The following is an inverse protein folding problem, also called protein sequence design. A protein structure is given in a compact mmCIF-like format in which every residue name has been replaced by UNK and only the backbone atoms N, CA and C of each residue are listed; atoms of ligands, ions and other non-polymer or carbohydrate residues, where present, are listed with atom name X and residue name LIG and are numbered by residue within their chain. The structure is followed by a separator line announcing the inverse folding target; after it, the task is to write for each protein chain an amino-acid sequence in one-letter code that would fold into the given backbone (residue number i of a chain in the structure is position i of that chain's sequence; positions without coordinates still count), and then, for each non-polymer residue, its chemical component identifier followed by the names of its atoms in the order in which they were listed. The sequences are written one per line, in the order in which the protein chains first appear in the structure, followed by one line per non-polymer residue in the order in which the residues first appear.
data_IF_772472636208
#
_entry.id   IF_772472636208
#
_cell.length_a   1.000
_cell.length_b   1.000
_cell.length_c   1.000
_cell.angle_alpha   90.00
_cell.angle_beta   90.00
_cell.angle_gamma   90.00
#
_symmetry.space_group_name_H-M   'P 1'
#
loop_
_entity.id
_entity.type
_entity.pdbx_description
1 polymer ?
#
# COMPACT_ATOMS: atom_id res chain seq x y z
N UNK A 1 -13.99 -4.08 4.65
CA UNK A 1 -13.35 -2.65 4.17
C UNK A 1 -13.57 -1.69 5.68
N UNK A 2 -12.48 -1.34 5.63
CA UNK A 2 -11.89 0.03 7.00
C UNK A 2 -11.33 1.25 6.11
N UNK A 3 -11.93 2.20 7.38
CA UNK A 3 -11.77 3.43 6.86
C UNK A 3 -12.38 4.35 7.78
N UNK A 4 -11.96 5.45 7.68
CA UNK A 4 -12.49 6.64 8.77
C UNK A 4 -13.83 7.12 8.41
N UNK A 5 -14.64 7.27 9.93
CA UNK A 5 -16.07 7.22 10.41
C UNK A 5 -16.79 7.69 8.77
N UNK A 6 -16.58 8.35 8.11
CA UNK A 6 -17.57 9.31 7.73
C UNK A 6 -16.95 8.46 6.39
N UNK A 7 -15.93 8.30 5.58
CA UNK A 7 -16.14 7.72 4.49
C UNK A 7 -17.20 5.94 4.90
N UNK A 8 -16.39 5.36 6.08
CA UNK A 8 -17.57 4.35 6.04
C UNK A 8 -19.06 4.22 6.30
N UNK A 9 -19.66 5.57 6.62
CA UNK A 9 -21.02 5.83 6.81
C UNK A 9 -21.74 6.23 5.26
N UNK A 10 -20.78 6.88 4.43
CA UNK A 10 -20.98 7.05 2.68
C UNK A 10 -21.03 5.67 1.98
N UNK A 11 -20.28 5.02 2.44
CA UNK A 11 -20.52 3.38 2.09
C UNK A 11 -21.26 2.94 2.05
N UNK A 12 -21.65 3.05 3.42
CA UNK A 12 -23.04 2.25 4.07
C UNK A 12 -24.41 2.68 3.36
N UNK A 13 -24.44 3.88 2.83
CA UNK A 13 -25.49 4.30 2.20
C UNK A 13 -25.67 4.25 0.89
N UNK A 14 -24.72 4.08 0.31
CA UNK A 14 -24.21 3.84 -1.13
C UNK A 14 -24.38 2.38 -1.89
N UNK A 15 -23.89 1.63 -0.97
CA UNK A 15 -23.60 0.37 -1.82
C UNK A 15 -24.65 -0.71 -1.10
N UNK A 16 -25.44 -1.19 -1.78
CA UNK A 16 -26.28 -2.34 -1.42
C UNK A 16 -25.70 -3.32 -0.60
N UNK A 17 -26.01 -3.95 0.29
CA UNK A 17 -25.32 -4.87 1.20
C UNK A 17 -24.79 -6.49 0.26
N UNK A 18 -23.40 -6.85 0.47
CA UNK A 18 -23.03 -7.52 -0.27
C UNK A 18 -23.19 -8.60 0.97
N UNK A 19 -23.29 -10.16 1.12
CA UNK A 19 -22.80 -10.81 2.17
C UNK A 19 -21.69 -10.92 2.69
N UNK A 20 -20.34 -10.92 1.75
CA UNK A 20 -18.99 -11.21 2.27
C UNK A 20 -18.12 -9.52 2.02
N UNK A 21 -19.23 -9.19 2.44
CA UNK A 21 -18.14 -7.74 2.52
C UNK A 21 -19.15 -6.94 4.02
N UNK A 22 -17.96 -6.37 4.67
CA UNK A 22 -18.51 -5.92 5.82
C UNK A 22 -17.46 -4.48 5.63
N UNK A 23 -18.03 -3.44 6.91
CA UNK A 23 -17.59 -1.73 7.06
C UNK A 23 -17.41 -1.98 7.84
N UNK A 24 -16.06 -1.25 8.55
CA UNK A 24 -15.38 -1.28 9.88
C UNK A 24 -14.68 0.29 9.59
N UNK A 25 -15.15 0.95 10.95
CA UNK A 25 -14.63 2.61 11.00
C UNK A 25 -13.43 1.93 11.82
N UNK A 26 -12.31 2.53 11.29
CA UNK A 26 -10.80 2.06 11.78
C UNK A 26 -9.44 3.62 11.59
N UNK A 27 -8.73 3.95 11.79
CA UNK A 27 -7.44 4.89 12.11
C UNK A 27 -6.69 4.35 11.94
N UNK A 28 -6.15 4.15 10.81
CA UNK A 28 -4.47 3.23 10.09
C UNK A 28 -3.72 3.46 10.83
N UNK A 29 -3.85 4.55 11.83
CA UNK A 29 -2.62 5.21 12.63
C UNK A 29 -3.06 4.55 14.26
N UNK A 30 -3.63 3.77 14.76
CA UNK A 30 -3.94 2.66 15.44
C UNK A 30 -3.95 1.58 15.16
N UNK A 31 -3.50 0.96 16.06
CA UNK A 31 -3.40 -0.60 16.28
C UNK A 31 -4.71 -1.29 15.55
N UNK A 32 -3.89 -2.12 14.43
CA UNK A 32 -5.41 -2.81 14.22
C UNK A 32 -6.00 -4.08 14.85
N UNK A 33 -7.06 -4.21 14.83
CA UNK A 33 -7.79 -4.58 15.89
C UNK A 33 -8.28 -6.30 15.15
N UNK A 34 -8.57 -6.53 13.75
CA UNK A 34 -8.82 -7.62 12.57
C UNK A 34 -7.60 -8.51 12.60
N UNK A 35 -7.77 -9.60 13.00
CA UNK A 35 -7.21 -10.84 12.20
C UNK A 35 -7.71 -10.87 11.37
N UNK A 36 -6.72 -11.22 10.21
CA UNK A 36 -6.89 -11.57 8.68
C UNK A 36 -6.13 -12.13 8.13
N UNK A 37 -5.92 -13.02 6.92
CA UNK A 37 -5.34 -13.99 6.05
C UNK A 37 -4.54 -13.11 5.61
N UNK A 38 -5.12 -11.97 4.82
CA UNK A 38 -4.61 -10.37 3.70
C UNK A 38 -4.93 -9.35 4.65
N UNK A 39 -3.84 -8.38 4.48
CA UNK A 39 -4.08 -6.96 4.76
C UNK A 39 -3.77 -6.20 3.51
N UNK A 40 -4.64 -5.39 2.97
CA UNK A 40 -4.67 -4.45 1.52
C UNK A 40 -4.65 -3.30 1.95
N UNK A 41 -3.45 -2.81 1.34
CA UNK A 41 -3.13 -1.06 1.56
C UNK A 41 -3.71 -1.04 0.07
N UNK A 42 -4.34 -0.31 -0.75
CA UNK A 42 -4.32 0.53 -1.92
C UNK A 42 -4.31 1.57 -2.06
N UNK A 43 -3.71 2.28 -2.65
CA UNK A 43 -3.41 3.74 -2.75
C UNK A 43 -3.55 4.59 -1.54
N UNK A 44 -2.23 4.22 -0.63
CA UNK A 44 -2.19 4.67 1.30
C UNK A 44 -0.70 5.00 1.28
N UNK A 45 0.32 4.08 0.69
CA UNK A 45 1.54 4.67 1.54
C UNK A 45 2.24 5.50 0.47
N UNK A 46 1.78 6.16 -0.78
CA UNK A 46 2.57 6.83 -1.97
C UNK A 46 2.03 8.43 -0.70
N UNK A 47 0.61 8.41 -0.05
CA UNK A 47 0.47 9.60 0.20
C UNK A 47 1.04 10.02 1.74
N UNK A 48 1.92 9.07 2.39
CA UNK A 48 2.71 9.46 3.48
C UNK A 48 4.12 9.52 3.47
N UNK A 49 5.15 10.00 3.64
CA UNK A 49 6.30 10.25 4.08
C UNK A 49 7.04 9.19 4.54
N UNK A 50 8.37 8.61 4.69
CA UNK A 50 8.37 7.16 5.13
C UNK A 50 8.42 6.79 6.83
N UNK A 51 8.51 7.58 7.44
CA UNK A 51 8.11 7.67 8.63
C UNK A 51 7.15 7.37 9.25
N UNK A 52 5.81 7.95 8.34
CA UNK A 52 4.07 7.93 8.74
C UNK A 52 3.83 6.38 7.97
N UNK A 53 4.41 6.30 6.83
CA UNK A 53 4.45 4.88 6.00
C UNK A 53 4.57 3.73 6.61
N UNK A 54 5.79 3.64 7.51
CA UNK A 54 6.39 2.94 8.72
C UNK A 54 5.35 2.59 9.89
N UNK A 55 5.11 3.94 10.26
CA UNK A 55 4.20 3.95 11.36
C UNK A 55 2.63 3.31 10.93
N UNK A 56 1.82 3.83 9.78
CA UNK A 56 0.91 2.24 9.56
C UNK A 56 0.94 0.84 9.50
N UNK A 57 2.36 0.58 8.12
CA UNK A 57 2.31 -0.50 8.77
C UNK A 57 2.51 -1.08 10.12
N UNK A 58 3.57 -0.74 10.64
CA UNK A 58 3.79 -1.33 11.82
C UNK A 58 2.35 -1.13 12.70
N UNK A 59 0.97 -0.39 12.97
CA UNK A 59 -0.04 -0.96 13.46
C UNK A 59 -0.81 -2.24 12.93
N UNK A 60 -0.40 -2.47 11.63
CA UNK A 60 -0.77 -3.88 11.50
C UNK A 60 -0.34 -5.19 11.23
N UNK A 61 0.86 -4.80 11.95
CA UNK A 61 2.12 -6.06 12.38
C UNK A 61 1.58 -6.96 13.71
N UNK A 62 0.90 -6.25 14.70
CA UNK A 62 0.80 -7.20 15.51
C UNK A 62 -0.58 -8.54 15.56
N UNK A 63 -1.83 -7.57 14.31
CA UNK A 63 -2.50 -8.32 14.27
C UNK A 63 -2.39 -9.83 12.85
N UNK A 64 -1.24 -9.52 12.45
CA UNK A 64 -0.80 -10.44 11.49
C UNK A 64 -0.30 -12.24 12.01
N UNK A 65 -1.07 -13.20 11.41
CA UNK A 65 -0.23 -14.33 12.13
C UNK A 65 0.71 -14.76 11.39
N UNK A 66 1.30 -15.78 11.73
CA UNK A 66 2.43 -16.67 11.12
C UNK A 66 1.67 -16.76 9.33
N UNK A 67 2.06 -16.94 8.09
CA UNK A 67 1.81 -16.89 7.09
C UNK A 67 0.50 -16.04 6.55
N UNK A 68 -0.13 -14.76 7.17
CA UNK A 68 -0.58 -14.04 6.50
C UNK A 68 0.13 -12.91 5.84
N UNK A 69 -0.17 -12.36 4.90
CA UNK A 69 -0.11 -11.73 3.84
C UNK A 69 -0.01 -9.58 4.04
N UNK A 70 0.78 -9.13 3.52
CA UNK A 70 0.69 -7.74 3.56
C UNK A 70 0.56 -7.12 1.76
N UNK A 71 -0.20 -7.10 1.59
CA UNK A 71 -0.30 -6.32 -0.03
C UNK A 71 -0.34 -4.98 -0.26
N UNK A 72 0.04 -4.75 -1.08
CA UNK A 72 0.71 -3.07 -1.31
C UNK A 72 0.32 -2.85 -2.82
N UNK A 73 -0.80 -2.09 -2.87
CA UNK A 73 -0.79 -1.49 -4.55
C UNK A 73 -0.50 -0.28 -4.50
N UNK A 74 0.68 0.20 -4.92
CA UNK A 74 0.95 1.81 -5.35
C UNK A 74 1.62 1.99 -6.72
N UNK A 75 1.76 3.00 -7.25
CA UNK A 75 2.93 3.19 -7.76
C UNK A 75 4.12 2.72 -7.91
N UNK A 76 4.93 2.28 -8.70
CA UNK A 76 6.32 1.36 -8.61
C UNK A 76 7.43 2.48 -9.58
N UNK A 77 8.24 3.03 -8.85
CA UNK A 77 9.04 4.13 -9.89
C UNK A 77 10.38 3.15 -10.34
N UNK A 78 10.41 3.08 -11.13
CA UNK A 78 11.78 2.19 -12.51
C UNK A 78 12.83 3.12 -11.41
N UNK A 79 13.84 2.64 -11.31
CA UNK A 79 15.34 2.82 -10.72
C UNK A 79 15.81 3.72 -11.44
N UNK A 80 16.80 4.71 -10.66
CA UNK A 80 17.12 5.69 -11.65
C UNK A 80 18.80 4.89 -12.49
N UNK A 81 18.60 4.60 -13.96
CA UNK A 81 19.47 4.23 -14.67
C UNK A 81 19.55 3.13 -14.70
N UNK A 82 18.22 2.51 -15.02
CA UNK A 82 18.27 0.93 -15.59
C UNK A 82 18.10 1.08 -17.04
N UNK A 83 18.90 0.18 -18.26
CA UNK A 83 18.48 -0.23 -19.43
C UNK A 83 17.76 -1.12 -19.37
N UNK A 84 16.23 -0.99 -20.13
CA UNK A 84 15.51 -1.69 -20.81
C UNK A 84 14.00 -1.61 -19.40
N UNK A 85 13.73 -0.31 -18.93
CA UNK A 85 12.51 -0.32 -18.42
C UNK A 85 11.45 0.28 -19.53
N UNK A 86 10.46 -0.07 -19.26
CA UNK A 86 9.01 0.36 -20.16
C UNK A 86 9.10 1.33 -21.46
N UNK A 87 7.74 1.57 -21.96
CA UNK A 87 7.73 3.18 -21.90
C UNK A 87 7.72 4.38 -21.62
N UNK A 88 9.07 4.72 -22.34
CA UNK A 88 9.40 6.62 -21.90
C UNK A 88 7.69 6.92 -21.29
N UNK A 89 7.13 6.87 -22.00
CA UNK A 89 5.92 7.91 -21.39
C UNK A 89 4.73 7.58 -20.31
N UNK A 90 5.32 5.89 -19.97
CA UNK A 90 4.69 5.31 -18.56
C UNK A 90 5.86 5.83 -17.57
N UNK A 91 6.96 5.83 -17.83
CA UNK A 91 8.08 6.57 -16.97
C UNK A 91 7.88 8.03 -16.62
N UNK A 92 7.30 8.72 -17.72
CA UNK A 92 6.97 10.17 -17.40
C UNK A 92 5.90 10.42 -16.63
N UNK A 93 4.36 9.88 -16.82
CA UNK A 93 3.76 9.54 -15.94
C UNK A 93 3.60 9.38 -14.38
N UNK A 94 4.85 7.64 -14.56
CA UNK A 94 5.16 7.64 -12.86
C UNK A 94 6.01 8.82 -12.21
N UNK A 95 6.44 9.38 -12.93
CA UNK A 95 7.46 10.64 -12.30
C UNK A 95 6.59 11.77 -12.04
N UNK A 96 5.46 11.97 -13.00
CA UNK A 96 4.53 13.11 -12.50
C UNK A 96 3.72 12.59 -11.11
N UNK A 97 3.26 11.92 -11.25
CA UNK A 97 2.58 11.14 -10.00
C UNK A 97 3.39 11.56 -8.81
N UNK A 98 4.99 11.38 -8.48
CA UNK A 98 5.82 11.53 -7.71
C UNK A 98 5.65 12.58 -7.23
N UNK A 99 6.19 14.04 -8.47
CA UNK A 99 5.64 15.36 -7.90
C UNK A 99 4.44 15.73 -7.39
N UNK A 100 3.63 15.22 -7.80
CA UNK A 100 1.93 15.40 -7.63
C UNK A 100 2.13 14.91 -5.99
N UNK A 101 2.67 14.05 -5.49
CA UNK A 101 2.52 13.54 -4.33
C UNK A 101 3.51 14.22 -3.43
N UNK A 102 4.42 15.01 -3.96
CA UNK A 102 5.33 15.57 -2.85
C UNK A 102 4.83 16.82 -2.90
N UNK A 103 4.24 17.48 -3.87
CA UNK A 103 3.35 18.66 -3.71
C UNK A 103 2.29 19.34 -3.21
N UNK A 104 1.56 17.70 -3.10
CA UNK A 104 0.33 18.00 -2.21
C UNK A 104 0.50 17.39 -0.81
N UNK A 105 1.33 16.25 -0.47
CA UNK A 105 0.54 15.75 0.76
C UNK A 105 2.47 15.44 1.06
N UNK A 106 3.52 16.05 0.60
CA UNK A 106 4.53 16.08 1.28
C UNK A 106 5.34 14.85 1.35
N UNK A 107 4.29 13.98 0.05
CA UNK A 107 4.94 12.32 0.36
C UNK A 107 5.56 12.04 -1.21
N UNK A 108 5.65 10.60 -1.38
CA UNK A 108 6.60 10.12 -2.83
C UNK A 108 5.92 8.85 -3.14
N UNK A 109 5.63 8.73 -4.40
CA UNK A 109 5.75 7.51 -4.72
C UNK A 109 7.32 6.75 -4.65
N UNK A 110 7.31 5.66 -4.24
CA UNK A 110 9.00 4.52 -4.59
C UNK A 110 8.86 3.84 -5.07
N UNK A 111 10.30 3.62 -5.65
CA UNK A 111 11.19 2.48 -6.23
C UNK A 111 10.77 0.88 -5.52
N UNK A 112 10.86 0.02 -6.15
CA UNK A 112 10.84 -1.41 -5.75
C UNK A 112 11.36 -1.66 -4.13
N UNK A 113 12.84 -1.09 -4.25
CA UNK A 113 13.57 -0.64 -3.84
C UNK A 113 13.74 -0.31 -2.52
N UNK A 114 12.74 0.85 -2.35
CA UNK A 114 12.75 1.86 -1.40
C UNK A 114 11.58 1.06 -0.75
N UNK A 115 10.66 0.58 -1.11
CA UNK A 115 9.03 -0.11 -1.03
C UNK A 115 9.78 -1.45 0.29
N UNK A 116 10.58 -2.61 -0.30
CA UNK A 116 10.78 -3.25 0.31
C UNK A 116 12.07 -2.81 1.43
N UNK A 117 12.62 -1.80 1.66
CA UNK A 117 13.15 -1.67 2.35
C UNK A 117 12.26 -0.88 3.60
N UNK A 118 11.52 0.05 3.08
CA UNK A 118 10.04 0.49 4.06
C UNK A 118 9.70 -0.57 5.21
N UNK A 119 8.95 -1.75 4.19
CA UNK A 119 8.64 -2.81 4.80
C UNK A 119 9.51 -3.75 5.46
N UNK A 120 10.55 -4.19 4.88
CA UNK A 120 11.26 -5.10 5.84
C UNK A 120 11.79 -4.58 6.96
N UNK A 121 12.18 -3.29 6.94
CA UNK A 121 12.21 -2.80 8.28
C UNK A 121 11.66 -2.09 9.26
N UNK A 122 10.04 -2.83 8.61
CA UNK A 122 9.36 -2.35 10.03
C UNK A 122 9.20 -3.60 10.85
N UNK A 123 9.62 -4.87 10.20
CA UNK A 123 9.75 -6.27 10.98
C UNK A 123 10.18 -7.11 10.04
N UNK A 124 11.58 -7.73 10.56
CA UNK A 124 12.11 -8.81 9.98
C UNK A 124 11.81 -10.08 9.58
N UNK A 125 10.54 -10.19 9.80
CA UNK A 125 9.58 -11.41 9.78
C UNK A 125 8.96 -11.26 8.57
N UNK A 126 8.93 -10.00 7.57
CA UNK A 126 8.29 -9.71 6.53
C UNK A 126 9.12 -9.94 5.23
N UNK A 127 9.12 -11.13 4.97
CA UNK A 127 9.51 -11.74 3.78
C UNK A 127 8.81 -11.31 2.18
N UNK A 128 9.33 -10.72 1.38
CA UNK A 128 9.03 -10.26 0.04
C UNK A 128 8.77 -11.52 -0.76
N UNK A 129 7.22 -11.72 -1.10
CA UNK A 129 7.11 -12.53 -2.45
C UNK A 129 7.20 -12.27 -3.70
N UNK A 130 7.22 -11.09 -4.08
CA UNK A 130 7.30 -10.41 -5.54
C UNK A 130 6.48 -9.39 -5.63
N UNK A 131 6.19 -8.68 -7.03
CA UNK A 131 5.72 -7.66 -7.46
C UNK A 131 5.07 -8.22 -8.86
N UNK A 132 3.70 -7.39 -8.87
CA UNK A 132 3.41 -7.68 -10.13
C UNK A 132 2.18 -6.57 -10.78
N UNK A 133 2.35 -6.05 -12.09
CA UNK A 133 2.07 -4.93 -12.79
C UNK A 133 1.15 -5.36 -13.27
N UNK A 134 -0.53 -5.20 -13.46
CA UNK A 134 -1.58 -5.74 -14.13
C UNK A 134 -1.92 -5.05 -15.43
N UNK A 135 -1.79 -5.28 -16.56
CA UNK A 135 -1.63 -5.00 -17.95
C UNK A 135 -2.98 -3.68 -17.80
N UNK A 136 -2.07 -2.55 -18.64
CA UNK A 136 -2.70 -1.16 -18.16
C UNK A 136 -2.67 -0.16 -16.98
N UNK A 137 -2.21 -1.13 -15.62
CA UNK A 137 -2.26 -0.36 -14.27
C UNK A 137 -1.14 0.45 -14.45
N UNK A 138 -1.21 1.66 -14.16
CA UNK A 138 -0.19 2.68 -13.10
C UNK A 138 0.45 1.89 -12.07
N UNK A 139 -0.49 1.36 -10.68
CA UNK A 139 -0.39 0.80 -9.54
C UNK A 139 0.41 -0.98 -9.77
N UNK A 140 1.16 -1.40 -9.10
CA UNK A 140 2.09 -2.65 -8.59
C UNK A 140 1.14 -2.89 -7.73
N UNK A 141 0.80 -4.05 -7.59
CA UNK A 141 0.76 -5.43 -6.63
C UNK A 141 1.98 -6.02 -6.26
N UNK A 142 2.26 -5.51 -4.95
CA UNK A 142 3.77 -5.88 -4.29
C UNK A 142 2.87 -7.28 -2.95
N UNK A 143 3.69 -8.07 -2.86
CA UNK A 143 3.06 -8.42 -1.66
C UNK A 143 4.57 -9.28 -0.43
N UNK A 144 3.86 -9.36 0.72
CA UNK A 144 4.80 -9.98 1.70
C UNK A 144 4.12 -11.14 2.43
N UNK A 145 5.03 -11.89 2.78
CA UNK A 145 4.17 -13.25 3.91
C UNK A 145 5.24 -12.53 5.40
N UNK A 146 4.36 -12.89 6.09
CA UNK A 146 4.77 -12.55 7.79
C UNK A 146 5.11 -14.39 8.10
N UNK A 147 6.68 -14.71 8.32
CA UNK A 147 7.15 -15.84 8.62
C UNK A 147 6.85 -15.87 10.16
#
# INVERSE_FOLDING_TARGET
VQDRPEVIARARSRTTQHPRVSFAEHDFFAPQRLTADAYFLRLILHDWNDADAARIIRQIIPAMRNGSRLLIMDAVLPEPRGEGSGSVLRERQLRRSDIGMFTLFSAKERSLVQMRKLVEGCDGRLRFLGVRTPPGSHASLMSWVRE
#
